data_IF_786461495633
#
_entry.id   IF_786461495633
#
_cell.length_a   1.000
_cell.length_b   1.000
_cell.length_c   1.000
_cell.angle_alpha   90.00
_cell.angle_beta   90.00
_cell.angle_gamma   90.00
#
_symmetry.space_group_name_H-M   'P 1'
#
loop_
_entity.id
_entity.type
_entity.pdbx_description
1 polymer ?
#
# COMPACT_ATOMS: atom_id res chain seq x y z
N UNK A 1 7.97 -0.36 -11.37
CA UNK A 1 6.68 -0.26 -11.31
C UNK A 1 6.13 -1.16 -10.10
N UNK A 2 6.16 -2.19 -10.02
CA UNK A 2 5.70 -2.98 -8.27
C UNK A 2 6.29 -2.56 -7.28
N UNK A 3 7.29 -1.81 -6.97
CA UNK A 3 7.87 -1.35 -5.78
C UNK A 3 7.69 -0.11 -5.43
N UNK A 4 7.40 0.42 -6.46
CA UNK A 4 7.28 2.20 -6.56
C UNK A 4 5.83 2.95 -6.38
N UNK A 5 5.29 2.60 -5.25
CA UNK A 5 3.90 3.54 -4.99
C UNK A 5 3.27 2.81 -3.92
N UNK A 6 2.91 4.45 -3.72
CA UNK A 6 2.08 4.87 -2.69
C UNK A 6 1.28 3.29 -1.95
N UNK A 7 0.36 3.14 -2.69
CA UNK A 7 -0.50 1.94 -2.57
C UNK A 7 0.09 0.55 -1.99
N UNK A 8 1.49 0.46 -2.59
CA UNK A 8 2.42 -0.35 -2.01
C UNK A 8 2.50 -0.04 -0.25
N UNK A 9 2.95 0.84 0.23
CA UNK A 9 3.51 1.43 1.56
C UNK A 9 1.98 1.46 2.45
N UNK A 10 1.00 2.09 1.75
CA UNK A 10 -0.60 2.57 2.66
C UNK A 10 -1.06 1.03 2.94
N UNK A 11 -1.33 0.31 1.69
CA UNK A 11 -1.91 -1.17 1.74
C UNK A 11 -0.94 -2.38 2.41
N UNK A 12 0.45 -2.05 2.37
CA UNK A 12 0.86 -3.06 3.21
C UNK A 12 0.95 -2.89 5.15
N UNK A 13 0.78 -1.71 5.14
CA UNK A 13 0.50 -1.37 6.47
C UNK A 13 -1.04 -1.47 6.98
N UNK A 14 -2.00 -1.34 6.42
CA UNK A 14 -3.18 -1.40 6.42
C UNK A 14 -3.45 -2.89 6.53
N UNK A 15 -3.02 -3.92 5.75
CA UNK A 15 -2.80 -5.47 5.83
C UNK A 15 -2.52 -5.98 7.18
N UNK A 16 -1.01 -5.69 7.54
CA UNK A 16 -0.60 -5.90 8.86
C UNK A 16 -0.59 -5.39 9.62
N UNK A 17 -1.89 -4.20 9.66
CA UNK A 17 -2.33 -3.77 11.17
C UNK A 17 -3.91 -3.84 11.32
N UNK A 18 -4.49 -3.75 10.58
CA UNK A 18 -5.90 -3.76 10.28
C UNK A 18 -6.79 -5.28 9.69
N UNK A 19 -5.38 -5.83 9.16
CA UNK A 19 -5.88 -6.99 8.29
C UNK A 19 -7.10 -7.10 6.69
N UNK A 20 -6.70 -5.66 6.57
CA UNK A 20 -7.90 -5.60 5.06
C UNK A 20 -6.59 -5.54 3.93
N UNK A 21 -6.52 -6.41 2.98
CA UNK A 21 -5.50 -6.40 1.91
C UNK A 21 -6.02 -6.05 0.55
N UNK A 22 -7.35 -5.59 0.56
CA UNK A 22 -8.45 -5.29 -0.16
C UNK A 22 -7.73 -3.95 -1.10
N UNK A 23 -6.18 -3.10 -0.77
CA UNK A 23 -5.36 -2.82 -1.33
C UNK A 23 -4.55 -3.08 -2.21
N UNK A 24 -3.96 -4.28 -1.88
CA UNK A 24 -3.23 -5.25 -2.34
C UNK A 24 -3.53 -5.68 -3.08
N UNK A 25 -4.94 -6.37 -3.01
CA UNK A 25 -5.48 -7.01 -4.33
C UNK A 25 -5.40 -6.14 -5.15
N UNK A 26 -6.13 -4.89 -5.44
CA UNK A 26 -6.58 -3.71 -6.42
C UNK A 26 -4.79 -3.92 -7.16
N UNK A 27 -4.02 -3.57 -6.37
CA UNK A 27 -2.43 -3.33 -6.84
C UNK A 27 -2.26 -4.65 -7.66
N UNK A 28 -2.47 -5.68 -7.24
CA UNK A 28 -1.95 -7.68 -7.40
C UNK A 28 -2.68 -7.21 -8.86
N UNK A 29 -4.11 -7.10 -8.92
CA UNK A 29 -4.62 -7.12 -9.95
C UNK A 29 -3.81 -6.27 -11.57
N UNK A 30 -3.45 -4.97 -11.09
CA UNK A 30 -3.28 -3.48 -11.98
C UNK A 30 -1.84 -4.07 -12.14
N UNK A 31 -0.77 -4.71 -11.26
CA UNK A 31 0.51 -5.24 -11.55
C UNK A 31 0.63 -6.29 -12.26
N UNK A 32 -0.98 -7.42 -12.18
CA UNK A 32 -1.22 -8.62 -12.84
C UNK A 32 -0.70 -8.20 -14.50
N UNK A 33 -1.88 -7.06 -14.86
CA UNK A 33 -2.03 -6.64 -16.60
C UNK A 33 -0.81 -5.96 -16.96
N UNK A 34 -0.65 -5.00 -16.00
CA UNK A 34 0.98 -4.28 -16.72
C UNK A 34 2.09 -5.67 -16.87
N UNK A 35 2.19 -6.94 -16.14
CA UNK A 35 2.86 -7.67 -16.67
C UNK A 35 2.81 -8.62 -17.62
N UNK A 36 1.38 -8.98 -18.07
CA UNK A 36 1.12 -9.40 -19.26
C UNK A 36 2.00 -8.55 -20.54
N UNK A 37 1.98 -7.28 -20.54
CA UNK A 37 2.38 -6.20 -21.12
C UNK A 37 4.12 -6.52 -21.55
N UNK A 38 4.15 -6.31 -20.29
CA UNK A 38 5.70 -6.02 -19.91
C UNK A 38 6.60 -7.45 -20.44
N UNK A 39 5.70 -9.11 -20.27
CA UNK A 39 6.44 -10.11 -20.76
C UNK A 39 6.50 -10.36 -21.70
N UNK A 40 6.04 -9.55 -23.00
CA UNK A 40 6.20 -9.85 -24.30
C UNK A 40 7.40 -8.80 -24.79
N UNK A 41 7.39 -7.64 -24.06
CA UNK A 41 9.17 -7.42 -24.08
C UNK A 41 9.91 -8.05 -23.63
N UNK A 42 10.09 -7.99 -22.53
CA UNK A 42 11.01 -8.10 -21.52
C UNK A 42 11.12 -9.58 -20.95
N UNK A 43 10.14 -10.63 -21.28
CA UNK A 43 10.72 -12.37 -21.39
C UNK A 43 9.99 -12.87 -19.59
N UNK A 44 10.85 -13.90 -19.37
CA UNK A 44 10.56 -14.89 -18.14
C UNK A 44 11.29 -13.59 -17.04
N UNK A 45 11.88 -12.32 -17.14
CA UNK A 45 12.53 -11.48 -16.35
C UNK A 45 11.43 -10.87 -15.61
N UNK A 46 10.41 -10.96 -16.23
CA UNK A 46 9.35 -9.95 -15.46
C UNK A 46 8.30 -11.04 -13.89
N UNK A 47 8.64 -12.58 -14.20
CA UNK A 47 8.41 -13.19 -13.38
C UNK A 47 9.09 -13.15 -12.31
N UNK A 48 10.28 -12.85 -12.36
CA UNK A 48 11.41 -12.72 -11.28
C UNK A 48 10.92 -11.16 -10.56
N UNK A 49 9.92 -10.32 -11.03
CA UNK A 49 9.98 -9.34 -10.05
C UNK A 49 9.33 -9.50 -8.90
N UNK A 50 8.56 -11.13 -9.00
CA UNK A 50 7.35 -11.45 -7.82
C UNK A 50 8.33 -11.92 -6.84
N UNK A 51 9.55 -12.34 -6.78
CA UNK A 51 10.22 -12.42 -5.95
C UNK A 51 10.42 -10.99 -5.14
N UNK A 52 10.97 -10.03 -5.42
CA UNK A 52 11.63 -8.69 -5.10
C UNK A 52 10.50 -8.05 -4.68
N UNK A 53 8.73 -8.41 -5.00
CA UNK A 53 7.92 -7.78 -4.53
C UNK A 53 7.56 -8.64 -3.37
N UNK A 54 7.64 -10.25 -3.36
CA UNK A 54 7.35 -10.47 -2.25
C UNK A 54 8.18 -10.56 -1.19
N UNK A 55 9.48 -10.13 -1.23
CA UNK A 55 10.50 -9.42 -0.59
C UNK A 55 9.87 -8.49 0.55
N UNK A 56 10.05 -7.45 -0.48
CA UNK A 56 9.99 -5.95 0.08
C UNK A 56 8.17 -6.22 0.54
N UNK A 57 7.46 -5.81 0.22
CA UNK A 57 6.17 -6.02 0.28
C UNK A 57 5.75 -6.76 1.24
N UNK A 58 5.91 -8.24 1.50
CA UNK A 58 5.82 -9.18 2.55
C UNK A 58 6.15 -8.32 3.82
N UNK A 59 7.92 -8.12 3.72
CA UNK A 59 8.40 -7.63 4.81
C UNK A 59 7.72 -6.36 5.71
N UNK A 60 7.15 -5.34 4.54
CA UNK A 60 6.83 -4.23 5.58
C UNK A 60 5.08 -4.65 6.27
N UNK A 61 4.74 -5.70 5.41
CA UNK A 61 3.37 -6.37 6.06
C UNK A 61 3.48 -6.95 7.34
N UNK A 62 4.52 -7.94 7.36
CA UNK A 62 4.93 -8.66 8.41
C UNK A 62 5.45 -7.74 9.67
N UNK A 63 6.25 -6.76 9.44
CA UNK A 63 6.55 -5.81 10.39
C UNK A 63 5.59 -5.04 10.92
N UNK A 64 4.69 -4.45 10.12
CA UNK A 64 3.41 -4.41 10.67
C UNK A 64 2.70 -4.48 11.38
N UNK A 65 2.33 -5.70 11.33
CA UNK A 65 1.50 -7.31 12.27
C UNK A 65 2.32 -7.64 13.29
N UNK A 66 3.10 -7.43 13.35
CA UNK A 66 4.64 -7.76 14.74
C UNK A 66 4.22 -6.21 15.72
N UNK A 67 4.11 -5.14 15.37
CA UNK A 67 4.16 -3.84 15.75
C UNK A 67 2.94 -3.65 16.94
N UNK A 68 3.12 -4.11 18.20
CA UNK A 68 1.62 -4.33 18.68
C UNK A 68 1.09 -2.84 19.22
N UNK A 69 1.64 -1.95 19.13
CA UNK A 69 1.32 -0.40 19.17
C UNK A 69 0.32 -0.04 17.99
N UNK A 70 0.65 -1.09 16.83
CA UNK A 70 -0.05 -0.32 15.64
C UNK A 70 -1.37 -0.68 15.74
N UNK A 71 -1.68 -2.08 16.60
CA UNK A 71 -3.06 -2.56 16.82
C UNK A 71 -3.90 -2.23 17.72
N UNK A 72 -3.41 -0.77 18.67
CA UNK A 72 -4.34 -0.30 19.35
C UNK A 72 -5.75 -0.15 19.02
N UNK A 73 -7.10 0.00 19.56
CA UNK A 73 -8.30 0.54 18.60
C UNK A 73 -8.09 2.21 17.94
N UNK A 74 -7.36 2.82 19.10
CA UNK A 74 -6.97 4.47 18.52
C UNK A 74 -6.32 4.25 17.27
N UNK A 75 -5.46 3.73 17.57
CA UNK A 75 -4.15 3.50 15.86
C UNK A 75 -4.80 3.31 15.04
N UNK A 76 -5.55 1.97 15.26
CA UNK A 76 -5.95 1.10 14.02
C UNK A 76 -6.89 2.01 13.27
N UNK A 77 -7.76 2.97 13.90
CA UNK A 77 -9.00 3.92 13.47
C UNK A 77 -8.10 4.40 12.44
N UNK A 78 -7.18 5.70 13.20
CA UNK A 78 -6.46 6.71 12.67
C UNK A 78 -5.82 5.96 11.43
N UNK A 79 -5.41 4.62 11.27
CA UNK A 79 -4.85 4.36 10.42
C UNK A 79 -5.59 4.06 9.29
N UNK A 80 -6.62 3.35 9.40
CA UNK A 80 -7.92 2.78 8.41
C UNK A 80 -8.74 4.19 7.97
N UNK A 81 -8.85 5.26 8.70
CA UNK A 81 -9.23 6.30 8.28
C UNK A 81 -8.54 7.05 7.14
N UNK A 82 -7.27 7.29 7.54
CA UNK A 82 -6.11 7.94 6.81
C UNK A 82 -5.73 7.33 5.54
N UNK A 83 -5.74 5.71 5.98
CA UNK A 83 -5.06 5.26 4.48
C UNK A 83 -6.65 5.28 3.63
N UNK A 84 -8.03 5.14 4.05
CA UNK A 84 -9.12 5.01 3.03
C UNK A 84 -9.34 6.58 2.56
N UNK A 85 -8.74 7.48 3.20
CA UNK A 85 -8.98 8.83 2.18
C UNK A 85 -7.54 8.92 1.01
N UNK A 86 -6.59 8.09 1.51
CA UNK A 86 -5.35 7.75 0.46
C UNK A 86 -5.60 7.08 -0.27
N UNK A 87 -6.39 5.95 -0.15
CA UNK A 87 -6.73 4.88 -1.15
C UNK A 87 -7.93 5.66 -2.44
N UNK A 88 -9.09 6.31 -1.82
CA UNK A 88 -9.40 7.07 -2.37
C UNK A 88 -8.98 8.04 -3.23
N UNK A 89 -8.18 8.69 -3.05
CA UNK A 89 -7.08 9.30 -3.90
C UNK A 89 -6.46 8.77 -4.77
N UNK A 90 -6.15 8.03 -4.70
CA UNK A 90 -5.12 6.35 -5.60
C UNK A 90 -6.39 6.29 -6.52
N UNK A 91 -7.79 6.10 -5.96
CA UNK A 91 -8.45 5.68 -7.01
C UNK A 91 -8.87 6.82 -7.76
N UNK A 92 -8.93 8.39 -8.07
CA UNK A 92 -9.57 9.66 -8.22
C UNK A 92 -8.18 9.36 -9.55
N UNK A 93 -7.06 9.34 -9.15
CA UNK A 93 -5.73 8.90 -9.86
C UNK A 93 -5.62 7.40 -11.27
N UNK A 94 -6.61 6.41 -10.94
CA UNK A 94 -6.60 6.01 -11.87
C UNK A 94 -8.03 6.00 -12.33
N UNK A 95 -8.64 6.35 -11.90
CA UNK A 95 -10.01 7.01 -13.13
C UNK A 95 -9.42 8.31 -13.82
N UNK A 96 -8.01 8.87 -13.48
CA UNK A 96 -7.72 9.90 -14.77
C UNK A 96 -8.97 11.06 -14.33
N UNK A 97 -9.23 11.04 -13.24
CA UNK A 97 -10.27 12.57 -13.26
C UNK A 97 -9.56 13.90 -12.76
N UNK A 98 -8.68 13.32 -12.16
CA UNK A 98 -7.76 14.44 -11.20
C UNK A 98 -6.69 13.55 -10.69
N UNK A 99 -5.03 14.97 -11.03
CA UNK A 99 -3.76 14.13 -10.35
C UNK A 99 -3.59 14.49 -9.11
N UNK A 100 -3.49 13.52 -8.23
CA UNK A 100 -3.41 13.93 -6.81
C UNK A 100 -1.96 13.17 -6.77
N UNK A 101 -0.87 14.07 -5.69
CA UNK A 101 0.32 13.51 -5.74
C UNK A 101 0.17 12.50 -4.05
N UNK A 102 -0.58 11.11 -4.10
CA UNK A 102 -0.56 10.11 -3.30
C UNK A 102 0.59 9.95 -2.55
N UNK A 103 1.96 10.01 -3.35
CA UNK A 103 3.36 9.66 -2.66
C UNK A 103 3.31 11.03 -1.57
N UNK A 104 3.04 12.23 -2.14
CA UNK A 104 2.97 13.60 -1.04
C UNK A 104 2.54 13.36 0.36
N UNK A 105 1.27 12.93 0.29
CA UNK A 105 0.36 12.67 1.36
C UNK A 105 0.92 11.46 2.03
N UNK A 106 1.78 10.63 1.78
CA UNK A 106 2.03 9.34 2.65
C UNK A 106 2.35 9.97 4.35
N UNK A 107 3.12 11.11 4.68
CA UNK A 107 3.57 11.02 6.11
C UNK A 107 2.27 11.21 6.65
N UNK A 108 1.21 11.88 6.09
CA UNK A 108 -0.22 12.12 6.94
C UNK A 108 -0.49 10.75 8.02
N UNK A 109 0.02 9.60 7.37
CA UNK A 109 -0.12 8.23 8.01
C UNK A 109 0.85 8.31 9.41
N UNK A 110 1.51 8.90 9.44
CA UNK A 110 2.66 8.57 10.48
C UNK A 110 1.79 10.00 11.17
N UNK A 111 1.62 11.03 10.82
CA UNK A 111 1.00 11.75 11.40
C UNK A 111 -0.33 11.61 12.48
N UNK A 112 -1.35 10.42 11.84
CA UNK A 112 -1.90 10.15 12.39
C UNK A 112 -1.78 8.94 13.51
N UNK A 113 -0.78 8.21 13.19
CA UNK A 113 -0.02 7.12 14.20
C UNK A 113 0.52 8.01 15.22
N UNK A 114 1.20 8.90 15.36
CA UNK A 114 1.87 10.27 16.35
C UNK A 114 0.55 10.77 17.12
N UNK A 115 -0.95 11.48 16.04
CA UNK A 115 -1.32 11.96 16.97
C UNK A 115 -2.44 10.81 18.07
N UNK A 116 -2.52 9.74 17.40
CA UNK A 116 -3.47 8.43 18.30
C UNK A 116 -2.90 7.99 19.15
N UNK A 117 -1.62 8.35 19.39
CA UNK A 117 -0.75 7.62 20.93
C UNK A 117 -0.35 8.43 21.28
N UNK A 118 -0.58 9.91 21.26
CA UNK A 118 -0.55 11.04 21.88
C UNK A 118 -2.20 11.85 22.86
N UNK A 119 -3.18 11.43 22.32
CA UNK A 119 -4.32 11.70 22.13
C UNK A 119 -5.52 10.23 22.13
#
# INVERSE_FOLDING_TARGET
LYLVGAMMIVGSIQDGTAGDPSTLYVKSLLDGVASIALASTFGVGVAFSALSVFVVQGSITLLSSKLLFLQSPEVLNAITATGGLLILGIGINLLELKTIRTGNLLPALAYAIVGALVF
#
